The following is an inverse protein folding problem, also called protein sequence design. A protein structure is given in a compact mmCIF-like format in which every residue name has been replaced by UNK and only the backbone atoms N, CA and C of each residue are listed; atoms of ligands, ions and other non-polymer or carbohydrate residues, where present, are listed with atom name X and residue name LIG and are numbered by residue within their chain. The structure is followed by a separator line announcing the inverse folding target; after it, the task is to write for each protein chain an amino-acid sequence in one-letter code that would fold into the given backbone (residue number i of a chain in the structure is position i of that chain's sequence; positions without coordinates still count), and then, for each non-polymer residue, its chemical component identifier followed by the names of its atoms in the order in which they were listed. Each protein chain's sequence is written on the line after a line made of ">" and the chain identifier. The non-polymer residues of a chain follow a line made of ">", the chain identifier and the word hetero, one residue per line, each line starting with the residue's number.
data_IF_421724607572
#
_entry.id   IF_421724607572
#
_cell.length_a   1.000
_cell.length_b   1.000
_cell.length_c   1.000
_cell.angle_alpha   90.00
_cell.angle_beta   90.00
_cell.angle_gamma   90.00
#
_symmetry.space_group_name_H-M   'P 1'
#
loop_
_entity.id
_entity.type
_entity.pdbx_description
1 polymer ?
#
# COMPACT_ATOMS: atom_id res chain seq x y z
N UNK A 1 -1.41 20.25 -9.52
CA UNK A 1 -1.88 19.01 -8.48
C UNK A 1 -2.38 17.64 -8.29
N UNK A 2 -3.36 17.74 -9.79
CA UNK A 2 -3.57 16.35 -10.28
C UNK A 2 -2.47 15.27 -10.07
N UNK A 3 -1.59 16.08 -10.73
CA UNK A 3 -0.19 15.38 -10.93
C UNK A 3 0.04 13.87 -10.13
N UNK A 4 0.13 14.09 -8.86
CA UNK A 4 0.75 13.54 -7.91
C UNK A 4 -0.42 12.26 -7.66
N UNK A 5 -1.20 12.86 -7.25
CA UNK A 5 -2.43 11.76 -7.32
C UNK A 5 -2.82 11.46 -8.13
N UNK A 6 -2.55 11.44 -9.39
CA UNK A 6 -2.32 10.38 -10.78
C UNK A 6 -1.31 9.59 -10.60
N UNK A 7 -0.12 9.73 -10.21
CA UNK A 7 1.17 9.15 -10.14
C UNK A 7 0.95 8.16 -9.31
N UNK A 8 0.46 8.38 -8.27
CA UNK A 8 0.06 7.92 -7.12
C UNK A 8 -1.07 6.20 -7.96
N UNK A 9 -2.06 6.80 -8.00
CA UNK A 9 -3.55 6.33 -8.84
C UNK A 9 -2.81 5.21 -9.71
N UNK A 10 -1.87 5.08 -10.30
CA UNK A 10 -1.19 4.83 -12.22
C UNK A 10 -0.32 3.79 -11.01
N UNK A 11 0.34 4.06 -10.17
CA UNK A 11 1.62 2.99 -9.25
C UNK A 11 0.52 1.99 -9.07
N UNK A 12 -0.59 2.20 -8.39
CA UNK A 12 -1.06 1.37 -7.24
C UNK A 12 -2.02 0.62 -8.38
N UNK A 13 -2.90 0.90 -9.44
CA UNK A 13 -3.29 0.14 -10.63
C UNK A 13 -2.01 -0.82 -11.45
N UNK A 14 -0.89 -0.15 -11.31
CA UNK A 14 0.38 -0.86 -11.95
C UNK A 14 0.48 -2.31 -11.31
N UNK A 15 0.91 -2.16 -9.84
CA UNK A 15 0.81 -2.65 -8.63
C UNK A 15 0.34 -4.16 -9.05
N UNK A 16 -1.32 -3.82 -8.93
CA UNK A 16 -2.37 -4.34 -8.56
C UNK A 16 -2.20 -5.34 -10.18
N UNK A 17 -2.26 -4.81 -11.45
CA UNK A 17 -2.16 -5.48 -11.96
C UNK A 17 -1.57 -6.46 -12.58
N UNK A 18 0.09 -5.98 -11.99
CA UNK A 18 1.29 -6.99 -11.53
C UNK A 18 0.74 -8.41 -10.79
N UNK A 19 -0.21 -7.77 -9.45
CA UNK A 19 -0.22 -8.68 -8.81
C UNK A 19 -1.53 -9.70 -9.06
N UNK A 20 -2.37 -9.23 -10.53
CA UNK A 20 -2.84 -10.19 -11.25
C UNK A 20 -2.59 -11.24 -12.20
N UNK A 21 -1.42 -10.55 -13.02
CA UNK A 21 -0.80 -11.29 -13.99
C UNK A 21 0.03 -12.45 -13.15
N UNK A 22 0.59 -12.14 -12.10
CA UNK A 22 1.81 -12.80 -11.40
C UNK A 22 1.30 -12.76 -9.74
N UNK A 23 0.39 -13.31 -9.51
CA UNK A 23 -0.30 -13.46 -8.11
C UNK A 23 1.11 -13.42 -7.05
N UNK A 24 2.13 -14.35 -7.14
CA UNK A 24 3.53 -14.43 -6.28
C UNK A 24 4.69 -13.11 -6.33
N UNK A 25 4.51 -12.28 -7.89
CA UNK A 25 5.17 -11.27 -7.84
C UNK A 25 5.83 -10.38 -6.39
N UNK A 26 4.69 -9.91 -5.83
CA UNK A 26 4.95 -9.28 -4.95
C UNK A 26 5.27 -10.21 -3.26
N UNK A 27 4.53 -10.97 -3.03
CA UNK A 27 4.90 -11.58 -2.34
C UNK A 27 6.67 -12.23 -1.93
N UNK A 28 6.94 -12.92 -2.79
CA UNK A 28 8.18 -13.64 -3.36
C UNK A 28 8.82 -12.33 -3.54
N UNK A 29 8.90 -11.31 -3.71
CA UNK A 29 9.68 -10.29 -3.50
C UNK A 29 10.06 -9.57 -1.79
N UNK A 30 8.67 -9.88 -1.72
CA UNK A 30 8.56 -9.63 0.00
C UNK A 30 9.49 -10.24 1.01
N UNK A 31 8.97 -11.86 0.55
CA UNK A 31 10.12 -13.02 1.25
C UNK A 31 11.44 -12.39 0.97
N UNK A 32 11.96 -11.95 0.23
CA UNK A 32 13.63 -12.42 -0.09
C UNK A 32 14.08 -10.84 1.08
N UNK A 33 13.16 -10.06 1.47
CA UNK A 33 13.87 -8.91 2.70
C UNK A 33 13.49 -8.92 3.80
N UNK A 34 12.07 -9.65 3.99
CA UNK A 34 11.49 -9.60 5.31
C UNK A 34 12.47 -9.72 6.24
N UNK A 35 13.29 -10.85 6.44
CA UNK A 35 14.29 -10.82 7.64
C UNK A 35 15.05 -9.53 7.95
N UNK A 36 15.26 -8.88 6.85
CA UNK A 36 16.16 -7.21 6.93
C UNK A 36 15.44 -6.11 7.78
N UNK A 37 15.83 -6.15 8.82
CA UNK A 37 15.62 -4.91 9.71
C UNK A 37 15.11 -3.62 8.59
N UNK A 38 16.41 -3.70 7.73
CA UNK A 38 16.21 -2.44 6.56
C UNK A 38 14.45 -2.49 5.99
N UNK A 39 14.12 -3.39 5.68
CA UNK A 39 12.83 -3.86 5.10
C UNK A 39 11.46 -3.21 5.54
N UNK A 40 11.29 -2.83 7.42
CA UNK A 40 10.70 -2.72 7.99
C UNK A 40 10.70 -1.23 7.70
N UNK A 41 11.83 -0.71 8.05
CA UNK A 41 11.86 0.82 8.19
C UNK A 41 11.51 1.52 7.04
N UNK A 42 12.26 0.62 5.65
CA UNK A 42 11.58 1.24 4.20
C UNK A 42 9.81 1.31 3.91
N UNK A 43 9.30 0.30 4.36
CA UNK A 43 7.73 -0.30 4.26
C UNK A 43 7.10 0.87 5.23
N UNK A 44 8.00 1.56 6.19
CA UNK A 44 7.03 2.17 7.46
C UNK A 44 7.40 3.45 6.76
N UNK A 45 8.20 3.88 6.28
CA UNK A 45 8.18 4.87 5.86
C UNK A 45 7.66 5.69 4.55
N UNK A 46 7.99 4.09 3.63
CA UNK A 46 6.89 4.76 2.31
C UNK A 46 5.11 5.06 2.87
N UNK A 47 4.71 4.05 3.82
CA UNK A 47 3.80 4.06 4.42
C UNK A 47 3.58 5.27 4.36
N UNK A 48 4.05 6.28 5.60
CA UNK A 48 3.88 7.82 5.97
C UNK A 48 3.57 8.79 4.92
N UNK A 49 4.84 8.71 3.94
CA UNK A 49 5.08 8.96 2.82
C UNK A 49 3.62 9.41 2.28
N UNK A 50 3.42 7.76 1.70
CA UNK A 50 2.05 7.65 1.19
C UNK A 50 1.18 8.07 1.63
N UNK A 51 0.77 8.08 3.22
CA UNK A 51 -0.02 8.69 3.69
C UNK A 51 0.33 10.58 3.70
N UNK A 52 0.86 10.77 4.22
CA UNK A 52 0.70 12.53 3.88
C UNK A 52 0.54 12.93 2.67
N UNK A 53 1.13 12.38 1.51
CA UNK A 53 0.63 12.91 0.35
C UNK A 53 -0.82 13.07 0.23
N UNK A 54 -1.35 11.45 0.06
CA UNK A 54 -2.80 11.15 0.03
C UNK A 54 -3.79 12.26 1.65
N UNK A 55 -3.04 12.24 2.49
CA UNK A 55 -4.02 13.31 3.33
C UNK A 55 -3.60 14.87 2.94
N UNK A 56 -3.03 15.27 2.32
CA UNK A 56 -2.19 16.70 1.76
C UNK A 56 -2.91 17.00 0.29
N UNK A 57 -3.40 16.32 -0.72
CA UNK A 57 -3.66 16.48 -1.64
C UNK A 57 -5.82 16.13 -1.47
N UNK A 58 -5.73 15.25 -0.55
CA UNK A 58 -6.75 14.83 -0.32
C UNK A 58 -8.20 16.48 -0.66
N UNK A 59 -8.67 17.60 -0.48
CA UNK A 59 -9.04 18.49 -0.51
C UNK A 59 -9.23 18.65 -1.98
N UNK A 60 -8.18 18.63 -2.74
CA UNK A 60 -8.15 18.91 -3.96
C UNK A 60 -8.91 17.56 -5.38
N UNK A 61 -9.15 16.66 -4.19
CA UNK A 61 -10.26 15.27 -5.08
C UNK A 61 -11.35 15.58 -5.15
N UNK A 62 -12.21 14.38 -6.05
CA UNK A 62 -13.68 14.67 -5.72
C UNK A 62 -13.89 13.84 -4.72
N UNK A 63 -12.99 13.06 -4.16
CA UNK A 63 -13.50 12.41 -2.95
C UNK A 63 -12.69 12.60 -1.83
N UNK A 64 -12.64 13.70 -1.41
CA UNK A 64 -12.00 14.25 -0.47
C UNK A 64 -12.08 13.35 1.24
N UNK A 65 -13.30 13.32 1.96
CA UNK A 65 -13.29 12.01 2.62
C UNK A 65 -12.70 10.47 2.44
N UNK A 66 -12.49 9.99 1.13
CA UNK A 66 -11.61 8.80 1.01
C UNK A 66 -11.06 8.98 1.12
N UNK A 67 -10.11 9.70 0.29
CA UNK A 67 -8.74 9.94 -0.01
C UNK A 67 -7.91 10.14 1.14
N UNK A 68 -8.96 11.00 2.23
CA UNK A 68 -8.55 11.35 3.46
C UNK A 68 -8.05 9.91 4.06
N UNK A 69 -9.60 9.09 4.31
CA UNK A 69 -9.78 7.92 5.44
C UNK A 69 -8.20 7.34 4.80
N UNK A 70 -7.93 6.90 3.51
CA UNK A 70 -6.95 6.02 2.57
C UNK A 70 -6.07 6.42 3.47
N UNK A 71 -5.47 7.94 3.20
CA UNK A 71 -4.02 8.72 4.06
C UNK A 71 -3.82 8.04 5.38
N UNK A 72 -5.47 8.53 6.09
CA UNK A 72 -5.19 8.06 7.63
C UNK A 72 -4.64 6.77 7.78
N UNK A 73 -5.32 6.28 7.07
CA UNK A 73 -5.15 4.07 7.47
C UNK A 73 -3.60 4.41 7.20
N UNK A 74 -2.93 4.76 5.57
CA UNK A 74 -1.51 4.57 5.65
C UNK A 74 -0.72 5.22 6.26
N UNK A 75 -0.70 6.11 6.82
CA UNK A 75 0.12 7.47 8.24
C UNK A 75 0.07 6.21 9.28
N UNK A 76 -1.29 5.45 9.86
CA UNK A 76 -1.53 5.17 10.96
C UNK A 76 -0.76 3.72 11.04
N UNK A 77 -0.64 2.64 9.64
CA UNK A 77 0.10 1.97 9.76
C UNK A 77 1.44 1.98 9.80
N UNK A 78 1.68 2.93 8.84
CA UNK A 78 3.50 3.27 8.85
C UNK A 78 3.70 3.28 10.28
N UNK A 79 3.32 4.10 11.19
CA UNK A 79 3.79 4.99 12.80
C UNK A 79 3.46 3.52 13.29
N UNK A 80 2.79 2.58 13.39
CA UNK A 80 2.11 2.05 14.21
C UNK A 80 3.25 0.72 13.74
N UNK A 81 3.89 -0.24 12.47
CA UNK A 81 4.86 -0.34 11.88
C UNK A 81 5.81 0.10 12.67
N UNK A 82 6.25 1.06 13.03
CA UNK A 82 7.94 1.48 13.83
C UNK A 82 7.93 1.63 15.05
N UNK A 83 6.70 1.43 15.85
CA UNK A 83 6.84 0.84 17.20
C UNK A 83 6.72 -0.67 17.29
N UNK A 84 6.18 -1.37 16.45
CA UNK A 84 6.36 -2.76 16.45
C UNK A 84 8.05 -3.37 16.50
N UNK A 85 8.19 -4.60 18.04
CA UNK A 85 9.67 -4.90 17.71
C UNK A 85 9.49 -5.51 16.01
N UNK A 86 11.13 -5.54 15.55
CA UNK A 86 11.21 -6.17 14.14
C UNK A 86 11.33 -7.80 14.29
N UNK A 87 10.79 -8.66 15.17
CA UNK A 87 10.38 -9.85 15.38
C UNK A 87 8.97 -9.75 15.12
N UNK A 88 8.02 -8.91 15.61
CA UNK A 88 6.46 -8.91 15.71
C UNK A 88 6.35 -8.42 14.35
N UNK A 89 7.01 -7.56 13.35
CA UNK A 89 6.67 -7.02 12.33
C UNK A 89 6.93 -8.28 11.39
N UNK A 90 8.15 -8.87 11.32
CA UNK A 90 8.60 -9.81 10.34
C UNK A 90 7.18 -11.42 11.00
N UNK A 91 7.08 -11.68 11.93
CA UNK A 91 5.69 -12.79 12.05
C UNK A 91 4.69 -12.29 11.72
N UNK A 92 4.43 -11.00 11.63
CA UNK A 92 3.07 -10.44 10.72
C UNK A 92 2.93 -10.31 9.46
N UNK A 93 4.46 -10.24 8.77
CA UNK A 93 4.78 -9.78 7.52
C UNK A 93 4.48 -11.64 6.96
N UNK A 94 5.14 -12.12 7.44
CA UNK A 94 5.15 -13.53 7.31
C UNK A 94 3.58 -14.47 7.61
N UNK A 95 2.56 -14.02 8.49
CA UNK A 95 1.59 -14.57 8.54
C UNK A 95 0.35 -13.86 7.23
N UNK A 96 0.82 -12.83 6.52
CA UNK A 96 0.32 -12.02 5.84
C UNK A 96 0.05 -12.55 4.34
N UNK A 97 1.48 -13.16 4.33
CA UNK A 97 2.58 -13.93 2.68
C UNK A 97 1.58 -15.68 3.22
N UNK A 98 1.64 -15.64 4.16
CA UNK A 98 0.62 -17.10 4.42
C UNK A 98 -0.39 -17.28 3.26
N UNK A 99 -1.77 -16.16 4.04
CA UNK A 99 -2.80 -15.68 3.82
C UNK A 99 -2.82 -15.38 2.47
N UNK A 100 -1.93 -14.13 1.76
CA UNK A 100 -2.03 -13.92 0.41
C UNK A 100 -1.78 -15.09 -0.81
N UNK A 101 -1.28 -15.64 -0.16
CA UNK A 101 -0.82 -17.04 -1.29
C UNK A 101 -2.05 -17.97 -1.22
N UNK A 102 -2.98 -18.04 -0.22
CA UNK A 102 -4.37 -19.04 -0.11
C UNK A 102 -5.52 -17.96 -1.16
N UNK A 103 -5.35 -16.25 -0.92
CA UNK A 103 -6.51 -15.84 -1.70
C UNK A 103 -5.81 -15.29 -3.42
N UNK A 104 -4.88 -16.07 -3.51
CA UNK A 104 -4.20 -15.85 -5.55
C UNK A 104 -4.94 -14.31 -5.74
N UNK A 105 -5.31 -13.92 -6.68
CA UNK A 105 -5.17 -12.93 -7.38
C UNK A 105 -6.34 -11.68 -6.89
N UNK A 106 -6.73 -12.19 -5.68
CA UNK A 106 -7.68 -11.29 -5.19
C UNK A 106 -7.18 -9.94 -4.52
N UNK A 107 -6.18 -10.08 -3.88
CA UNK A 107 -5.97 -8.86 -3.58
C UNK A 107 -4.92 -8.02 -4.60
N UNK A 108 -4.64 -8.41 -5.84
CA UNK A 108 -4.44 -7.60 -7.09
C UNK A 108 -5.59 -6.99 -7.30
N UNK A 109 -6.70 -7.79 -7.24
CA UNK A 109 -8.29 -7.03 -7.64
C UNK A 109 -8.64 -5.69 -6.97
N UNK A 110 -8.63 -6.20 -5.70
CA UNK A 110 -8.17 -5.17 -4.06
C UNK A 110 -7.83 -3.87 -4.60
N UNK A 111 -6.25 -3.90 -5.03
CA UNK A 111 -5.56 -3.20 -4.92
C UNK A 111 -6.08 -2.29 -6.26
N UNK A 112 -6.17 -2.57 -7.53
CA UNK A 112 -6.59 -2.33 -8.49
C UNK A 112 -7.64 -1.68 -8.70
N UNK A 113 -8.86 -2.14 -7.49
CA UNK A 113 -9.88 -1.08 -7.23
C UNK A 113 -9.87 0.31 -6.57
N UNK A 114 -8.89 -0.05 -5.80
CA UNK A 114 -8.46 1.40 -5.00
C UNK A 114 -7.63 2.20 -5.96
N UNK A 115 -6.60 1.78 -6.70
CA UNK A 115 -6.16 2.76 -7.74
C UNK A 115 -6.94 3.49 -8.58
N UNK A 116 -7.69 2.81 -8.99
CA UNK A 116 -9.12 3.02 -10.12
C UNK A 116 -10.32 4.20 -9.73
N UNK A 117 -10.68 3.92 -7.90
CA UNK A 117 -11.16 4.44 -7.36
C UNK A 117 -10.41 6.04 -6.91
N UNK A 118 -9.34 5.96 -6.37
CA UNK A 118 -7.95 7.07 -6.26
C UNK A 118 -7.75 7.64 -7.96
N UNK A 119 -8.06 7.68 -8.92
CA UNK A 119 -7.83 7.79 -10.40
C UNK A 119 -8.76 8.78 -10.67
N UNK A 120 -10.50 8.03 -10.20
CA UNK A 120 -11.54 8.96 -10.79
C UNK A 120 -11.35 10.20 -9.47
N UNK A 121 -11.10 9.95 -8.46
CA UNK A 121 -11.08 11.00 -7.12
C UNK A 121 -10.25 12.39 -7.83
N UNK A 122 -9.32 11.77 -8.70
CA UNK A 122 -8.10 12.94 -9.12
C UNK A 122 -9.05 14.15 -9.94
N UNK A 123 -10.15 13.68 -10.76
CA UNK A 123 -11.17 14.51 -11.39
C UNK A 123 -11.16 13.90 -13.33
#
# INVERSE_FOLDING_TARGET
>A
MATILTLISLLIIFMGGMMIYRPKAIPDIARLYVDETAFQVYASIGRILLGIALVRYADYSRLPMLVTILGTASLLSGIAFLFLSPEKFRDFIRTMLFKVDDLGIIPGIVVTIVGLILLYAVG
#
